data_IF_173176715478
#
_entry.id   IF_173176715478
#
_cell.length_a   1.000
_cell.length_b   1.000
_cell.length_c   1.000
_cell.angle_alpha   90.00
_cell.angle_beta   90.00
_cell.angle_gamma   90.00
#
_symmetry.space_group_name_H-M   'P 1'
#
loop_
_entity.id
_entity.type
_entity.pdbx_description
1 polymer ?
#
# COMPACT_ATOMS: atom_id res chain seq x y z
N UNK A 1 -10.12 14.75 -53.73
CA UNK A 1 -10.80 15.15 -54.73
C UNK A 1 -9.98 15.72 -56.00
N UNK A 2 -10.17 14.56 -57.32
CA UNK A 2 -9.74 14.51 -58.50
C UNK A 2 -10.66 14.97 -59.33
N UNK A 3 -11.06 15.44 -60.29
CA UNK A 3 -11.52 15.95 -61.66
C UNK A 3 -10.85 15.86 -62.68
N UNK A 4 -12.12 15.12 -63.64
CA UNK A 4 -11.14 14.58 -64.91
C UNK A 4 -11.51 15.67 -65.87
N UNK A 5 -10.91 16.23 -66.53
CA UNK A 5 -11.11 16.98 -67.65
C UNK A 5 -10.44 16.40 -68.70
N UNK A 6 -10.91 16.51 -70.06
CA UNK A 6 -10.02 15.93 -71.24
C UNK A 6 -9.46 14.49 -71.19
N UNK A 7 -9.91 13.77 -70.82
CA UNK A 7 -8.89 12.50 -70.14
C UNK A 7 -8.18 12.93 -69.15
N UNK A 8 -7.48 14.22 -68.74
CA UNK A 8 -6.19 14.11 -67.64
C UNK A 8 -6.74 14.66 -66.36
N UNK A 9 -6.27 13.41 -65.48
CA UNK A 9 -6.51 14.12 -63.82
C UNK A 9 -5.91 15.71 -63.66
N UNK A 10 -7.15 16.55 -63.43
CA UNK A 10 -6.72 18.03 -62.63
C UNK A 10 -7.16 17.90 -61.07
N UNK A 11 -5.96 18.45 -60.66
CA UNK A 11 -5.99 18.48 -59.03
C UNK A 11 -6.85 19.76 -59.03
N UNK A 12 -7.99 19.77 -58.53
CA UNK A 12 -9.31 20.99 -58.09
C UNK A 12 -8.91 21.91 -57.04
N UNK A 13 -8.64 23.21 -57.63
CA UNK A 13 -8.23 24.44 -57.12
C UNK A 13 -9.10 25.46 -56.89
N UNK A 14 -9.69 26.34 -56.03
CA UNK A 14 -9.80 25.93 -54.51
C UNK A 14 -10.74 24.91 -54.12
N UNK A 15 -10.32 24.26 -53.11
CA UNK A 15 -11.35 22.95 -52.77
C UNK A 15 -11.43 23.85 -51.49
N UNK A 16 -12.74 24.02 -51.10
CA UNK A 16 -13.26 24.58 -49.24
C UNK A 16 -13.93 23.14 -48.93
N UNK A 17 -13.25 23.39 -47.61
CA UNK A 17 -13.41 21.75 -46.99
C UNK A 17 -14.76 22.16 -46.05
N UNK A 18 -15.75 21.40 -45.87
CA UNK A 18 -16.86 21.13 -45.65
C UNK A 18 -16.54 21.36 -43.84
N UNK A 19 -17.17 21.88 -43.12
CA UNK A 19 -17.25 21.56 -41.67
C UNK A 19 -17.82 20.33 -41.28
N UNK A 20 -17.75 19.33 -40.44
CA UNK A 20 -18.49 18.38 -40.19
C UNK A 20 -18.53 18.55 -38.20
N UNK A 21 -19.60 19.45 -37.73
CA UNK A 21 -20.30 20.30 -36.26
C UNK A 21 -20.65 18.66 -36.09
N UNK A 22 -20.15 17.37 -35.39
CA UNK A 22 -20.92 16.46 -34.79
C UNK A 22 -20.76 17.31 -32.70
N UNK A 23 -21.65 17.62 -32.18
CA UNK A 23 -22.03 17.44 -31.28
C UNK A 23 -21.98 16.08 -30.79
N UNK A 24 -20.59 16.19 -29.84
CA UNK A 24 -20.19 14.83 -29.05
C UNK A 24 -21.50 14.51 -28.32
N UNK A 25 -21.38 13.47 -28.62
CA UNK A 25 -22.61 12.05 -27.64
C UNK A 25 -21.60 12.00 -26.66
N UNK A 26 -22.17 12.23 -25.47
CA UNK A 26 -21.66 11.87 -24.09
C UNK A 26 -22.05 10.26 -24.37
N UNK A 27 -21.06 9.14 -24.20
CA UNK A 27 -20.82 7.39 -23.91
C UNK A 27 -21.26 7.80 -22.36
N UNK A 28 -22.36 7.25 -21.86
CA UNK A 28 -22.40 7.12 -20.46
C UNK A 28 -20.64 6.22 -20.07
N UNK A 29 -20.27 6.58 -18.95
CA UNK A 29 -19.74 5.69 -17.82
C UNK A 29 -20.30 4.44 -17.82
N UNK A 30 -19.25 3.80 -17.85
CA UNK A 30 -19.42 2.26 -17.06
C UNK A 30 -19.43 2.12 -16.13
N UNK A 31 -20.43 0.87 -16.19
CA UNK A 31 -20.73 0.89 -14.42
C UNK A 31 -19.70 -0.34 -13.54
N UNK A 32 -18.00 -0.37 -14.23
CA UNK A 32 -17.08 -1.11 -13.95
C UNK A 32 -17.14 0.14 -12.61
N UNK A 33 -16.38 -1.01 -11.73
CA UNK A 33 -15.64 -0.11 -10.73
C UNK A 33 -14.45 -0.80 -10.05
N UNK A 34 -13.30 0.29 -10.14
CA UNK A 34 -11.67 -0.42 -9.54
C UNK A 34 -11.58 -0.09 -8.62
N UNK A 35 -10.76 -0.65 -7.05
CA UNK A 35 -10.68 -0.08 -5.78
C UNK A 35 -9.44 -0.15 -5.82
N UNK A 36 -8.55 -0.12 -4.89
CA UNK A 36 -7.64 -0.67 -4.39
C UNK A 36 -7.83 -0.28 -2.70
N UNK A 37 -6.96 -1.11 -1.60
CA UNK A 37 -7.20 -1.05 0.10
C UNK A 37 -5.76 -1.49 0.30
N UNK A 38 -5.40 -0.82 1.45
CA UNK A 38 -4.33 -1.10 1.92
C UNK A 38 -4.44 -2.32 3.24
N UNK A 39 -4.03 -2.68 3.66
CA UNK A 39 -3.80 -3.58 4.94
C UNK A 39 -2.76 -4.24 5.53
N UNK A 40 -2.54 -3.51 7.13
CA UNK A 40 -1.32 -4.13 7.93
C UNK A 40 -2.27 -4.52 8.76
N UNK A 41 -0.80 -5.78 9.36
CA UNK A 41 -1.28 -6.52 10.58
C UNK A 41 -1.78 -5.59 11.78
N UNK A 42 -1.16 -4.56 11.89
CA UNK A 42 -1.60 -3.60 13.10
C UNK A 42 -1.54 -2.76 12.44
N UNK A 43 -1.92 -1.12 13.32
CA UNK A 43 -1.45 -0.06 13.16
C UNK A 43 -0.74 0.29 12.26
N UNK A 44 -0.67 1.17 11.29
CA UNK A 44 0.29 1.14 10.35
C UNK A 44 0.97 2.12 10.67
N UNK A 45 2.53 1.72 10.71
CA UNK A 45 3.90 2.62 11.39
C UNK A 45 4.82 2.60 10.38
N UNK A 46 5.74 3.74 10.61
CA UNK A 46 6.91 3.48 9.76
C UNK A 46 8.13 2.54 10.07
N UNK A 47 8.27 2.01 8.74
CA UNK A 47 8.60 1.34 8.63
C UNK A 47 8.20 -0.74 8.53
N UNK A 48 7.34 0.07 8.66
CA UNK A 48 5.98 -1.89 8.61
C UNK A 48 5.92 -2.27 7.09
N UNK A 49 5.52 -3.14 6.79
CA UNK A 49 4.92 -3.54 5.67
C UNK A 49 3.59 -4.36 5.93
N UNK A 50 3.23 -3.87 4.76
CA UNK A 50 1.47 -4.61 4.42
C UNK A 50 1.64 -5.10 3.26
N UNK A 51 0.19 -5.10 2.80
CA UNK A 51 -0.20 -4.88 1.23
C UNK A 51 -0.96 -4.22 0.50
N UNK A 52 -0.89 -3.86 -0.35
CA UNK A 52 -1.92 -3.53 -1.98
C UNK A 52 -2.51 -3.92 -2.38
N UNK A 53 -3.30 -3.84 -2.25
CA UNK A 53 -4.38 -4.95 -3.03
C UNK A 53 -5.50 -4.33 -3.95
N UNK A 54 -6.07 -5.04 -4.89
CA UNK A 54 -6.99 -4.36 -6.13
C UNK A 54 -7.66 -5.42 -6.02
N UNK A 55 -9.02 -4.48 -6.51
CA UNK A 55 -10.60 -5.11 -6.44
C UNK A 55 -11.26 -4.78 -7.85
N UNK A 56 -12.02 -5.37 -8.18
CA UNK A 56 -12.91 -4.88 -9.24
C UNK A 56 -14.46 -5.35 -9.08
N UNK A 57 -15.60 -4.55 -9.54
CA UNK A 57 -16.91 -4.75 -9.75
C UNK A 57 -16.84 -4.76 -11.05
N UNK A 58 -17.89 -4.91 -11.72
CA UNK A 58 -18.74 -5.24 -12.83
C UNK A 58 -20.10 -5.76 -13.05
N UNK A 59 -21.40 -4.94 -12.95
CA UNK A 59 -22.83 -5.39 -12.82
C UNK A 59 -22.77 -7.27 -14.18
N UNK A 60 -22.55 -6.42 -15.16
CA UNK A 60 -22.83 -6.86 -16.51
C UNK A 60 -21.82 -7.15 -17.42
N UNK A 61 -20.91 -6.94 -17.19
CA UNK A 61 -19.95 -7.24 -18.68
C UNK A 61 -18.82 -8.23 -17.87
N UNK A 62 -18.46 -8.49 -18.93
CA UNK A 62 -16.99 -10.19 -19.00
C UNK A 62 -15.45 -9.36 -19.53
N UNK A 63 -14.12 -9.03 -18.29
CA UNK A 63 -13.78 -8.21 -18.86
C UNK A 63 -12.55 -9.18 -19.64
N UNK A 64 -11.71 -8.81 -20.42
CA UNK A 64 -11.28 -9.63 -21.48
C UNK A 64 -9.48 -9.53 -20.54
N UNK A 65 -9.67 -8.42 -20.02
CA UNK A 65 -8.23 -7.80 -19.21
C UNK A 65 -8.24 -6.37 -19.16
N UNK A 66 -6.98 -5.67 -18.00
CA UNK A 66 -7.17 -4.61 -17.95
C UNK A 66 -5.00 -3.57 -17.80
N UNK A 67 -5.21 -2.51 -17.95
CA UNK A 67 -4.18 -2.18 -17.39
C UNK A 67 -4.46 -1.31 -16.07
N UNK A 68 -4.12 -1.09 -15.16
CA UNK A 68 -4.07 -0.77 -13.67
C UNK A 68 -2.51 0.29 -13.63
N UNK A 69 -3.30 1.57 -13.21
CA UNK A 69 -1.87 2.61 -13.38
C UNK A 69 -2.67 3.50 -12.24
N UNK A 70 -1.50 3.33 -10.94
CA UNK A 70 -1.46 3.88 -9.63
C UNK A 70 -0.61 4.73 -9.38
N UNK A 71 -0.62 6.14 -8.48
CA UNK A 71 0.64 7.23 -8.46
C UNK A 71 0.48 6.66 -7.09
N UNK A 72 1.58 6.82 -5.96
CA UNK A 72 1.97 6.96 -4.65
C UNK A 72 2.84 7.81 -4.08
N UNK A 73 2.17 8.10 -3.39
CA UNK A 73 3.12 9.08 -2.33
C UNK A 73 4.44 8.55 -1.25
N UNK A 74 5.79 8.89 -2.32
CA UNK A 74 6.87 8.07 -2.65
C UNK A 74 7.83 8.31 -0.83
N UNK A 75 6.81 8.44 0.29
CA UNK A 75 7.10 7.72 1.28
C UNK A 75 6.66 6.23 1.76
N UNK A 76 6.09 5.62 0.72
CA UNK A 76 5.98 4.32 0.58
C UNK A 76 6.41 3.39 -0.78
N UNK A 77 7.01 2.46 0.22
CA UNK A 77 7.73 1.71 -1.28
C UNK A 77 6.33 0.39 -1.56
N UNK A 78 6.45 0.13 -2.70
CA UNK A 78 5.55 -0.57 -3.39
C UNK A 78 6.39 -1.69 -3.87
N UNK A 79 6.16 -3.39 -3.63
CA UNK A 79 6.60 -4.39 -4.33
C UNK A 79 6.44 -4.66 -5.46
N UNK A 80 7.47 -5.66 -5.71
CA UNK A 80 7.23 -6.06 -7.66
C UNK A 80 6.14 -7.66 -7.79
N UNK A 81 6.21 -7.96 -6.36
CA UNK A 81 5.85 -9.29 -6.44
C UNK A 81 4.42 -9.60 -6.08
N UNK A 82 3.47 -9.84 -7.40
CA UNK A 82 2.02 -10.19 -7.57
C UNK A 82 1.83 -11.39 -6.28
N UNK A 83 0.72 -11.13 -5.82
CA UNK A 83 -0.02 -12.09 -5.02
C UNK A 83 -1.59 -12.42 -5.43
N UNK A 84 -1.22 -13.19 -5.85
CA UNK A 84 -2.84 -13.94 -6.88
C UNK A 84 -3.88 -14.60 -5.86
N UNK A 85 -2.63 -15.23 -4.40
CA UNK A 85 -3.49 -16.09 -3.49
C UNK A 85 -5.07 -15.39 -3.01
N UNK A 86 -6.07 -16.60 -3.16
CA UNK A 86 -7.80 -16.21 -2.99
C UNK A 86 -8.32 -15.26 -4.02
N UNK A 87 -7.54 -14.37 -4.74
CA UNK A 87 -7.90 -13.71 -6.16
C UNK A 87 -8.81 -14.66 -7.12
N UNK A 88 -9.50 -13.69 -8.04
CA UNK A 88 -10.49 -14.40 -9.11
C UNK A 88 -9.72 -14.71 -10.59
N UNK A 89 -8.77 -14.01 -10.57
CA UNK A 89 -7.23 -14.39 -11.78
C UNK A 89 -6.81 -15.48 -11.14
N UNK A 90 -6.69 -16.53 -10.18
CA UNK A 90 -5.86 -17.28 -9.67
C UNK A 90 -6.91 -18.58 -10.52
N UNK A 91 -8.56 -18.02 -10.00
CA UNK A 91 -9.34 -19.34 -10.36
C UNK A 91 -9.61 -19.28 -11.94
N UNK A 92 -9.60 -17.91 -12.25
CA UNK A 92 -9.95 -18.32 -13.79
C UNK A 92 -8.45 -18.59 -14.77
N UNK A 93 -7.90 -18.23 -14.18
CA UNK A 93 -6.15 -18.25 -14.72
C UNK A 93 -5.54 -17.43 -15.74
N UNK A 94 -4.98 -16.41 -15.23
CA UNK A 94 -4.07 -15.31 -15.84
C UNK A 94 -3.51 -15.72 -16.68
N UNK A 95 -2.94 -15.26 -18.41
CA UNK A 95 -2.69 -15.96 -19.18
C UNK A 95 -0.72 -14.55 -19.38
N UNK A 96 -1.32 -13.38 -19.19
CA UNK A 96 -0.56 -12.51 -18.67
C UNK A 96 -0.69 -11.64 -17.69
N UNK A 97 0.35 -11.11 -17.00
CA UNK A 97 0.82 -10.63 -15.96
C UNK A 97 1.63 -9.75 -16.22
N UNK A 98 2.04 -8.86 -16.07
CA UNK A 98 2.92 -7.94 -15.91
C UNK A 98 2.82 -6.52 -15.04
N UNK A 99 4.00 -6.45 -14.00
CA UNK A 99 3.62 -5.61 -13.05
C UNK A 99 5.91 -4.55 -13.20
N UNK A 100 5.09 -3.31 -12.82
CA UNK A 100 6.03 -1.78 -12.94
C UNK A 100 5.78 -1.99 -12.06
N UNK A 101 6.89 -1.26 -11.21
CA UNK A 101 6.69 -0.13 -10.49
C UNK A 101 8.03 0.58 -10.25
N UNK A 102 7.80 1.92 -10.38
CA UNK A 102 8.50 2.96 -10.64
C UNK A 102 8.54 3.58 -8.09
N UNK A 103 9.58 3.74 -8.16
CA UNK A 103 9.44 4.35 -6.78
C UNK A 103 10.79 5.60 -6.58
N UNK A 104 10.99 6.06 -7.79
CA UNK A 104 11.86 6.97 -8.53
C UNK A 104 11.16 8.56 -8.27
N UNK A 105 10.86 9.11 -7.40
CA UNK A 105 9.98 10.78 -8.14
C UNK A 105 11.07 11.93 -8.54
N UNK A 106 12.10 11.18 -9.06
CA UNK A 106 13.19 12.39 -9.58
C UNK A 106 13.25 12.33 -11.13
N UNK A 107 12.48 11.03 -11.91
CA UNK A 107 12.84 10.72 -13.32
C UNK A 107 11.65 11.47 -14.31
N UNK A 108 11.17 12.29 -13.93
CA UNK A 108 9.85 13.13 -14.28
C UNK A 108 8.51 13.02 -14.17
N UNK A 109 8.12 11.81 -13.07
CA UNK A 109 6.49 11.29 -12.48
C UNK A 109 6.73 11.63 -10.91
N UNK A 110 5.58 11.33 -10.18
CA UNK A 110 5.44 10.81 -9.18
C UNK A 110 6.02 9.44 -8.84
N UNK A 111 5.60 8.76 -7.69
CA UNK A 111 6.07 7.33 -7.95
C UNK A 111 5.04 6.77 -8.07
N UNK A 112 4.92 5.25 -8.95
CA UNK A 112 3.99 5.00 -10.07
C UNK A 112 3.87 3.18 -10.01
N UNK A 113 2.65 2.60 -9.92
CA UNK A 113 2.87 1.09 -10.31
C UNK A 113 1.71 0.99 -11.49
N UNK A 114 2.43 0.01 -12.38
CA UNK A 114 1.96 -0.74 -13.53
C UNK A 114 1.15 -1.97 -13.73
N UNK A 115 -0.03 -2.37 -13.55
CA UNK A 115 -0.39 -3.78 -13.01
C UNK A 115 -1.09 -3.91 -14.27
N UNK A 116 -1.03 -5.03 -15.63
CA UNK A 116 -1.11 -5.43 -16.48
C UNK A 116 -1.72 -6.75 -16.80
N UNK A 117 -2.66 -7.10 -16.98
CA UNK A 117 -3.62 -8.04 -16.91
C UNK A 117 -4.28 -8.77 -18.54
N UNK A 118 -4.10 -9.73 -18.88
CA UNK A 118 -5.07 -10.32 -20.27
C UNK A 118 -5.55 -11.57 -19.56
N UNK A 119 -6.30 -12.13 -19.91
CA UNK A 119 -6.80 -13.64 -19.60
C UNK A 119 -6.71 -14.61 -20.78
N UNK A 120 -6.70 -14.39 -21.64
CA UNK A 120 -6.84 -15.26 -22.89
C UNK A 120 -5.94 -15.00 -24.12
N UNK A 121 -4.37 -14.83 -23.65
CA UNK A 121 -3.25 -14.23 -23.72
C UNK A 121 -2.75 -15.39 -24.78
N UNK A 122 -3.04 -16.67 -24.63
CA UNK A 122 -2.17 -17.53 -25.12
C UNK A 122 -3.09 -18.80 -25.74
N UNK A 123 -2.49 -19.64 -26.71
CA UNK A 123 -3.59 -20.31 -27.36
C UNK A 123 -3.12 -22.03 -26.07
N UNK A 124 -4.73 -22.62 -26.47
CA UNK A 124 -5.63 -21.95 -26.99
C UNK A 124 -6.53 -21.12 -26.40
N UNK A 125 -6.99 -19.91 -27.40
CA UNK A 125 -8.11 -19.09 -27.12
C UNK A 125 -9.32 -19.38 -26.54
N UNK A 126 -9.09 -19.64 -25.57
CA UNK A 126 -10.91 -20.58 -24.65
C UNK A 126 -11.44 -19.38 -24.34
N UNK A 127 -11.69 -17.90 -24.76
CA UNK A 127 -12.32 -16.50 -23.94
C UNK A 127 -12.06 -16.44 -23.17
N UNK A 128 -11.45 -16.80 -21.93
CA UNK A 128 -11.48 -16.69 -21.01
C UNK A 128 -11.57 -15.14 -20.21
N UNK A 129 -11.98 -15.00 -19.41
CA UNK A 129 -12.46 -13.43 -18.87
C UNK A 129 -12.78 -13.41 -17.42
N UNK A 130 -12.51 -12.34 -17.03
CA UNK A 130 -13.54 -11.97 -15.69
C UNK A 130 -14.63 -12.16 -16.05
N UNK A 131 -15.77 -12.78 -14.67
CA UNK A 131 -17.18 -13.08 -14.73
C UNK A 131 -17.01 -11.45 -14.24
N UNK A 132 -18.62 -11.46 -14.26
CA UNK A 132 -19.77 -10.28 -13.95
C UNK A 132 -20.00 -10.38 -12.22
N UNK A 133 -19.64 -9.79 -11.36
CA UNK A 133 -19.97 -9.24 -10.20
C UNK A 133 -21.43 -8.95 -9.89
N UNK A 134 -22.31 -9.44 -9.71
CA UNK A 134 -23.27 -8.64 -10.01
C UNK A 134 -24.25 -8.31 -8.52
N UNK A 135 -24.46 -7.52 -8.01
CA UNK A 135 -24.83 -6.80 -7.11
C UNK A 135 -26.29 -8.07 -6.22
N UNK A 136 -25.56 -8.14 -4.70
CA UNK A 136 -26.25 -9.14 -4.29
C UNK A 136 -27.88 -8.53 -3.98
N UNK A 137 -28.93 -9.24 -3.34
CA UNK A 137 -30.10 -8.85 -2.92
C UNK A 137 -29.88 -7.95 -1.44
N UNK A 138 -31.22 -7.48 -1.21
CA UNK A 138 -31.12 -6.23 -0.39
C UNK A 138 -29.39 -5.05 -0.10
N UNK A 139 -29.76 -4.05 -1.20
CA UNK A 139 -28.83 -2.75 -0.63
C UNK A 139 -27.03 -3.08 -0.47
N UNK A 140 -26.77 -4.28 -0.82
CA UNK A 140 -25.42 -4.48 -0.93
C UNK A 140 -25.00 -3.83 -1.73
N UNK A 141 -23.23 -3.43 -1.14
CA UNK A 141 -22.91 -2.04 -2.19
C UNK A 141 -22.48 -2.60 -2.96
N UNK A 142 -21.57 -1.76 -4.34
CA UNK A 142 -20.52 -2.55 -4.85
C UNK A 142 -19.45 -2.79 -4.66
N UNK A 143 -19.14 -2.59 -3.49
CA UNK A 143 -18.07 -2.79 -2.85
C UNK A 143 -18.23 -3.98 -1.96
N UNK A 144 -19.39 -4.57 -1.49
CA UNK A 144 -19.68 -6.07 -1.44
C UNK A 144 -19.61 -6.98 -1.93
N UNK A 145 -19.80 -6.53 -3.48
CA UNK A 145 -19.87 -7.81 -4.54
C UNK A 145 -18.52 -7.89 -4.69
N UNK A 146 -17.83 -6.92 -4.86
CA UNK A 146 -16.26 -6.69 -5.58
C UNK A 146 -15.28 -8.07 -5.30
N UNK A 147 -14.87 -8.31 -6.27
CA UNK A 147 -13.58 -9.48 -6.46
C UNK A 147 -12.19 -9.11 -5.98
N UNK A 148 -11.30 -9.48 -5.11
CA UNK A 148 -10.13 -9.37 -5.12
C UNK A 148 -9.56 -9.94 -6.47
N UNK A 149 -8.77 -8.88 -7.19
CA UNK A 149 -7.67 -9.38 -8.36
C UNK A 149 -6.44 -9.52 -7.94
N UNK A 150 -6.10 -9.15 -7.01
CA UNK A 150 -4.33 -9.54 -6.41
C UNK A 150 -3.60 -8.54 -5.46
N UNK A 151 -2.54 -8.50 -4.74
CA UNK A 151 -2.02 -7.63 -4.31
C UNK A 151 -0.80 -7.41 -4.13
N UNK A 152 0.09 -6.62 -3.70
CA UNK A 152 1.58 -6.08 -3.91
C UNK A 152 1.59 -6.01 -2.78
N UNK A 153 3.25 -6.27 -2.15
CA UNK A 153 3.80 -5.62 -0.58
C UNK A 153 3.86 -4.42 -0.97
N UNK A 154 3.70 -3.73 0.35
CA UNK A 154 3.19 -1.98 0.26
C UNK A 154 4.60 -2.37 1.72
N UNK A 155 5.48 -1.29 1.66
CA UNK A 155 5.86 -0.83 3.06
C UNK A 155 6.30 0.63 3.02
N UNK A 156 6.03 0.97 4.36
CA UNK A 156 6.02 2.26 4.77
C UNK A 156 7.85 2.60 4.86
N UNK A 157 8.24 4.26 4.53
CA UNK A 157 9.67 3.92 4.49
C UNK A 157 9.71 4.45 6.18
N UNK A 158 11.00 4.23 6.32
CA UNK A 158 11.56 4.83 8.22
C UNK A 158 11.42 6.22 8.38
N UNK A 159 11.09 6.87 7.03
CA UNK A 159 11.28 8.39 7.37
C UNK A 159 9.89 8.93 6.95
N UNK A 160 8.78 8.24 6.82
CA UNK A 160 7.22 8.80 6.92
C UNK A 160 7.03 9.25 7.69
N UNK A 161 5.93 10.94 7.15
CA UNK A 161 5.79 11.70 8.20
C UNK A 161 4.43 10.78 8.83
N UNK A 162 4.58 10.75 10.23
CA UNK A 162 3.38 10.48 11.27
C UNK A 162 1.99 11.33 11.34
N UNK A 163 0.97 10.74 11.82
CA UNK A 163 0.05 11.67 11.91
C UNK A 163 -0.57 11.98 10.24
N UNK A 164 -0.28 11.62 9.35
CA UNK A 164 -1.23 11.90 8.18
C UNK A 164 -1.48 11.05 7.23
N UNK A 165 -1.87 10.97 6.43
CA UNK A 165 -2.56 10.15 5.17
C UNK A 165 -0.95 10.61 4.24
N UNK A 166 -0.46 9.43 3.46
CA UNK A 166 0.15 9.10 2.53
C UNK A 166 -0.94 8.76 1.33
N UNK A 167 -0.88 9.12 0.35
CA UNK A 167 -2.28 8.42 -0.58
C UNK A 167 -1.62 7.80 -1.51
N UNK A 168 -2.81 7.20 -2.51
CA UNK A 168 -2.11 6.12 -3.56
C UNK A 168 -3.77 6.59 -4.40
N UNK A 169 -3.27 6.83 -5.28
CA UNK A 169 -4.48 7.38 -6.48
C UNK A 169 -4.59 6.73 -8.03
N UNK A 170 -4.96 6.57 -8.63
CA UNK A 170 -5.73 6.02 -9.55
C UNK A 170 -5.23 7.12 -10.52
N UNK A 171 -4.13 7.08 -11.41
CA UNK A 171 -3.22 8.07 -12.17
C UNK A 171 -3.39 7.34 -13.27
N UNK A 172 -3.45 8.69 -14.37
CA UNK A 172 -3.37 8.35 -15.70
C UNK A 172 -2.06 9.17 -16.72
N UNK A 173 -1.17 8.42 -17.66
CA UNK A 173 -0.77 9.06 -18.38
C UNK A 173 0.95 9.27 -17.65
N UNK A 174 0.67 8.18 -17.10
CA UNK A 174 2.09 7.49 -16.28
C UNK A 174 3.34 6.54 -17.11
N UNK A 175 4.55 6.66 -16.90
CA UNK A 175 5.38 5.53 -17.57
C UNK A 175 6.43 4.54 -17.06
N UNK A 176 5.61 4.45 -15.67
CA UNK A 176 6.62 3.45 -15.23
C UNK A 176 8.11 3.48 -15.53
N UNK A 177 9.05 2.25 -15.24
CA UNK A 177 10.12 2.34 -15.82
C UNK A 177 10.39 2.22 -17.47
N UNK A 178 9.36 2.79 -18.12
CA UNK A 178 9.35 2.41 -19.68
C UNK A 178 9.68 3.96 -20.36
N UNK A 179 8.95 3.87 -21.38
CA UNK A 179 9.09 5.15 -22.22
C UNK A 179 7.46 5.18 -22.91
N UNK A 180 6.47 4.28 -22.46
CA UNK A 180 5.42 4.78 -23.21
C UNK A 180 4.10 4.91 -22.34
N UNK A 181 3.61 6.01 -22.36
CA UNK A 181 2.55 6.18 -21.59
C UNK A 181 1.22 5.33 -21.36
N UNK A 182 1.05 4.87 -20.39
CA UNK A 182 -0.11 4.14 -19.73
C UNK A 182 -0.75 4.84 -19.13
N UNK A 183 -2.33 4.42 -19.55
CA UNK A 183 -3.53 4.76 -18.51
C UNK A 183 -4.57 2.98 -18.23
N UNK A 184 -5.31 4.02 -17.44
CA UNK A 184 -6.19 2.72 -16.57
C UNK A 184 -7.21 2.87 -17.81
N UNK A 185 -7.33 1.33 -18.15
CA UNK A 185 -8.00 0.66 -19.15
C UNK A 185 -8.48 -0.74 -18.74
N UNK A 186 -10.08 -0.80 -18.85
CA UNK A 186 -10.67 -2.03 -18.98
C UNK A 186 -10.99 -2.35 -20.32
N UNK A 187 -10.83 -3.75 -20.90
CA UNK A 187 -11.10 -4.53 -22.14
C UNK A 187 -12.53 -4.57 -21.78
N UNK A 188 -13.37 -4.83 -22.65
CA UNK A 188 -14.76 -5.31 -23.03
C UNK A 188 -15.15 -5.08 -24.42
N UNK A 189 -15.73 -6.25 -24.77
CA UNK A 189 -16.03 -6.42 -26.09
C UNK A 189 -14.82 -6.36 -26.89
N UNK A 190 -13.99 -6.27 -26.63
CA UNK A 190 -12.38 -5.68 -27.42
C UNK A 190 -12.04 -4.37 -27.51
N UNK A 191 -12.85 -3.34 -26.56
CA UNK A 191 -12.71 -2.01 -26.66
C UNK A 191 -11.91 -1.93 -25.52
N UNK A 192 -11.10 -0.78 -25.60
CA UNK A 192 -10.21 -0.02 -24.33
C UNK A 192 -11.25 1.13 -23.82
N UNK A 193 -11.94 0.59 -22.80
CA UNK A 193 -12.62 1.78 -21.70
C UNK A 193 -11.50 2.51 -20.88
N UNK A 194 -11.83 3.84 -20.51
CA UNK A 194 -11.67 4.38 -19.71
C UNK A 194 -12.20 5.34 -18.93
N UNK A 195 -13.99 5.28 -19.01
CA UNK A 195 -15.07 6.36 -18.26
C UNK A 195 -15.67 5.14 -17.45
N UNK A 196 -14.75 5.04 -16.44
CA UNK A 196 -15.61 4.15 -15.12
C UNK A 196 -14.95 4.64 -13.75
N UNK A 197 -15.76 4.19 -12.86
CA UNK A 197 -15.45 4.69 -11.44
C UNK A 197 -14.33 3.72 -11.04
N UNK A 198 -13.42 4.99 -9.97
CA UNK A 198 -12.20 4.08 -10.05
C UNK A 198 -12.24 5.19 -8.50
N UNK A 199 -11.96 4.08 -7.58
CA UNK A 199 -11.79 4.63 -6.17
C UNK A 199 -9.99 4.55 -5.23
N UNK A 200 -9.50 5.27 -5.22
CA UNK A 200 -8.30 5.82 -4.59
C UNK A 200 -8.10 4.89 -2.95
N UNK A 201 -7.34 4.90 -2.27
CA UNK A 201 -6.86 4.43 -0.94
C UNK A 201 -5.73 5.70 -0.27
N UNK A 202 -5.22 5.42 1.17
CA UNK A 202 -4.48 6.15 1.47
C UNK A 202 -3.94 4.63 2.84
N UNK A 203 -2.80 5.23 2.96
CA UNK A 203 -2.01 4.93 4.60
C UNK A 203 -2.25 5.78 5.52
N UNK A 204 -2.78 5.35 6.57
CA UNK A 204 -2.84 6.64 7.98
C UNK A 204 -1.59 6.36 8.88
N UNK A 205 -0.18 6.92 8.72
CA UNK A 205 0.94 6.63 9.66
C UNK A 205 0.67 6.89 10.59
N UNK A 206 0.48 6.31 12.23
CA UNK A 206 0.46 6.60 13.18
C UNK A 206 2.06 6.28 13.88
N UNK A 207 2.22 7.54 15.05
CA UNK A 207 3.35 6.78 15.48
C UNK A 207 3.21 5.60 16.47
N UNK A 208 4.63 5.10 16.39
CA UNK A 208 4.78 3.73 17.53
C UNK A 208 5.59 4.52 18.47
N UNK A 209 5.25 4.40 19.55
CA UNK A 209 5.84 4.71 20.82
C UNK A 209 7.45 3.64 21.40
N UNK A 210 8.22 4.14 21.31
CA UNK A 210 9.81 3.85 21.73
C UNK A 210 10.57 3.69 22.92
N UNK A 211 11.11 2.91 23.21
CA UNK A 211 12.12 2.66 24.83
C UNK A 211 13.44 2.38 24.36
N UNK A 212 14.12 2.50 24.58
CA UNK A 212 15.27 1.55 25.74
C UNK A 212 15.20 0.92 26.56
N UNK A 213 15.67 -0.42 26.53
CA UNK A 213 14.70 -1.65 27.36
C UNK A 213 15.98 -1.48 28.75
N UNK A 214 15.89 -1.40 29.65
CA UNK A 214 16.45 -1.00 30.85
C UNK A 214 16.42 0.58 31.57
N UNK A 215 16.02 1.40 30.51
CA UNK A 215 16.03 3.09 30.37
C UNK A 215 14.64 2.77 31.78
N UNK A 216 14.39 2.26 32.89
CA UNK A 216 13.43 2.59 33.53
C UNK A 216 12.95 3.90 34.28
N UNK A 217 14.02 5.04 34.08
CA UNK A 217 14.06 6.04 34.60
C UNK A 217 13.21 6.92 33.79
N UNK A 218 13.61 6.91 32.46
CA UNK A 218 13.77 7.38 31.15
C UNK A 218 14.38 8.62 31.12
N UNK A 219 15.94 8.90 31.35
CA UNK A 219 16.85 9.76 30.73
C UNK A 219 17.94 9.32 29.67
N UNK A 220 17.52 8.41 28.63
CA UNK A 220 18.40 8.22 27.62
C UNK A 220 19.78 7.06 27.90
N UNK A 221 19.59 6.75 29.18
CA UNK A 221 20.96 6.03 29.68
C UNK A 221 20.42 4.58 30.36
N UNK A 222 20.76 3.70 29.83
CA UNK A 222 20.35 2.29 31.03
C UNK A 222 21.71 2.27 31.82
N UNK A 223 21.76 2.74 33.35
CA UNK A 223 22.80 2.85 34.19
C UNK A 223 22.24 2.15 35.51
N UNK A 224 23.18 2.17 37.11
CA UNK A 224 22.67 1.75 38.08
C UNK A 224 21.32 2.97 38.39
N UNK A 225 20.84 4.26 37.92
CA UNK A 225 19.40 4.67 38.48
C UNK A 225 18.50 4.04 38.10
N UNK A 226 18.20 3.24 37.21
CA UNK A 226 17.56 2.27 36.46
C UNK A 226 16.96 1.41 37.22
N UNK A 227 18.25 0.08 37.56
CA UNK A 227 17.96 -0.36 39.16
C UNK A 227 17.50 0.15 40.02
N UNK A 228 17.64 1.17 40.56
CA UNK A 228 17.26 1.74 41.41
C UNK A 228 15.59 2.25 41.32
N UNK A 229 15.44 3.00 40.34
CA UNK A 229 13.62 3.49 40.08
C UNK A 229 13.32 2.06 39.87
N UNK A 230 13.59 1.08 39.60
CA UNK A 230 12.91 -0.06 39.67
C UNK A 230 12.20 -1.19 40.67
N UNK A 231 13.72 -0.82 41.50
CA UNK A 231 13.52 -0.96 42.96
C UNK A 231 12.64 -0.10 43.82
N UNK A 232 12.22 1.05 43.69
CA UNK A 232 12.29 2.33 43.69
C UNK A 232 10.26 1.94 43.86
N UNK A 233 9.99 1.83 42.44
CA UNK A 233 8.75 1.30 41.82
C UNK A 233 8.33 0.31 42.92
N UNK A 234 8.89 -0.98 42.89
CA UNK A 234 8.40 -2.38 43.67
C UNK A 234 8.38 -2.05 45.29
N UNK A 235 8.77 -1.50 45.85
CA UNK A 235 8.78 -0.74 47.53
C UNK A 235 8.51 0.55 47.71
N UNK A 236 8.38 1.29 46.70
CA UNK A 236 7.95 2.41 47.27
C UNK A 236 6.83 2.97 46.43
N UNK A 237 6.16 2.17 45.32
CA UNK A 237 5.19 2.70 44.85
C UNK A 237 5.49 3.78 43.73
N UNK A 238 7.02 4.04 43.36
CA UNK A 238 7.15 4.84 42.31
C UNK A 238 6.70 4.86 41.02
N UNK A 239 6.35 5.84 40.84
CA UNK A 239 5.45 5.79 38.91
C UNK A 239 6.40 5.19 38.33
N UNK A 240 6.54 4.64 37.10
CA UNK A 240 7.16 4.44 36.23
C UNK A 240 6.48 5.45 34.69
N UNK A 241 7.55 5.76 33.77
CA UNK A 241 6.51 6.17 32.26
C UNK A 241 6.35 5.11 31.79
N UNK A 242 7.50 4.25 31.34
CA UNK A 242 7.15 3.03 30.55
C UNK A 242 7.69 1.78 31.46
N UNK A 243 6.39 0.82 31.35
CA UNK A 243 6.53 -0.32 32.22
C UNK A 243 7.68 -1.55 31.37
N UNK A 244 7.06 -1.67 29.91
CA UNK A 244 8.43 -2.34 29.16
C UNK A 244 9.90 -1.48 28.93
N UNK A 245 10.16 -0.27 29.20
CA UNK A 245 11.69 0.18 29.48
C UNK A 245 12.05 -0.14 30.89
N UNK A 246 11.25 -0.85 31.66
CA UNK A 246 11.52 -0.96 33.81
C UNK A 246 11.49 -2.79 33.37
N UNK A 247 10.52 -3.28 32.39
CA UNK A 247 11.11 -5.05 32.31
C UNK A 247 12.40 -5.17 31.83
N UNK A 248 13.50 -5.16 32.16
CA UNK A 248 14.64 -5.28 31.68
C UNK A 248 14.71 -6.44 30.98
N UNK A 249 13.67 -7.84 31.33
CA UNK A 249 14.32 -9.29 31.40
C UNK A 249 13.18 -9.60 30.28
N UNK A 250 11.77 -8.80 30.10
CA UNK A 250 11.16 -9.04 28.94
C UNK A 250 10.08 -10.15 29.22
N UNK A 251 9.49 -10.27 30.34
CA UNK A 251 8.84 -11.66 30.71
C UNK A 251 7.83 -11.09 31.01
N UNK A 252 7.23 -9.78 31.07
CA UNK A 252 5.69 -9.15 31.11
C UNK A 252 5.47 -8.90 32.43
N UNK A 253 6.72 -9.05 33.26
CA UNK A 253 6.42 -9.14 35.01
C UNK A 253 7.30 -7.96 35.34
N UNK A 254 6.79 -7.06 35.57
CA UNK A 254 7.57 -5.91 37.01
C UNK A 254 7.57 -6.81 37.85
N UNK A 255 8.80 -6.85 38.21
CA UNK A 255 9.61 -7.50 39.82
C UNK A 255 10.84 -7.18 40.16
N UNK A 256 11.31 -7.95 40.93
CA UNK A 256 12.62 -7.83 41.63
C UNK A 256 13.51 -8.39 40.63
N UNK A 257 13.25 -9.34 39.16
CA UNK A 257 14.10 -10.13 38.21
C UNK A 257 14.57 -8.97 37.52
N UNK A 258 14.21 -7.72 37.35
CA UNK A 258 14.11 -6.48 36.29
C UNK A 258 15.36 -6.08 36.93
N UNK A 259 15.75 -5.16 38.01
CA UNK A 259 16.42 -4.60 38.50
C UNK A 259 18.39 -5.61 38.97
N UNK A 260 17.96 -7.02 38.56
CA UNK A 260 18.43 -7.96 39.25
C UNK A 260 19.42 -8.34 37.31
N UNK A 261 18.40 -7.95 36.63
CA UNK A 261 18.96 -8.69 35.12
C UNK A 261 19.87 -7.33 34.73
N UNK A 262 19.06 -6.17 35.05
CA UNK A 262 20.17 -4.93 34.90
C UNK A 262 21.26 -4.99 35.64
N UNK A 263 21.45 -5.25 36.55
CA UNK A 263 22.48 -5.09 37.66
C UNK A 263 23.61 -6.08 36.41
N UNK A 264 23.17 -7.27 36.61
CA UNK A 264 23.84 -8.11 35.75
C UNK A 264 23.95 -8.23 34.77
N UNK A 265 23.59 -7.35 33.79
CA UNK A 265 24.21 -6.82 32.40
C UNK A 265 25.21 -5.72 32.74
N UNK A 266 24.87 -4.75 33.28
CA UNK A 266 26.05 -3.43 33.82
C UNK A 266 27.37 -4.15 34.24
N UNK A 267 27.29 -5.06 34.74
CA UNK A 267 28.74 -5.64 35.77
C UNK A 267 28.95 -6.94 34.72
N UNK A 268 28.52 -7.13 33.14
CA UNK A 268 28.88 -8.03 32.57
C UNK A 268 28.75 -9.81 33.29
N UNK A 269 27.92 -10.03 34.03
CA UNK A 269 27.44 -11.08 34.62
C UNK A 269 26.02 -11.78 34.02
N UNK A 270 25.65 -10.87 33.04
CA UNK A 270 24.52 -11.09 32.35
C UNK A 270 24.66 -10.99 30.72
N UNK A 271 23.21 -11.75 29.79
CA UNK A 271 23.55 -11.05 29.18
C UNK A 271 22.69 -9.43 28.34
N UNK A 272 22.96 -9.30 27.64
CA UNK A 272 21.93 -8.11 26.89
C UNK A 272 20.76 -8.09 27.04
N UNK A 273 20.22 -6.95 27.29
CA UNK A 273 18.82 -6.70 27.70
C UNK A 273 18.12 -7.10 26.16
N UNK A 274 17.14 -7.86 26.06
CA UNK A 274 16.05 -8.33 24.84
C UNK A 274 15.90 -6.83 24.21
N UNK A 275 15.87 -6.57 22.72
CA UNK A 275 15.10 -5.91 22.02
C UNK A 275 14.19 -4.82 22.59
N UNK A 276 13.85 -3.64 22.75
CA UNK A 276 14.98 -2.63 21.57
C UNK A 276 16.35 -2.74 22.13
N UNK A 277 16.46 -3.18 23.22
CA UNK A 277 18.23 -3.38 24.06
C UNK A 277 18.43 -1.72 24.81
N UNK A 278 19.49 -1.66 24.72
CA UNK A 278 20.05 -0.57 26.02
C UNK A 278 20.35 0.37 25.68
N UNK A 279 20.59 0.83 24.35
CA UNK A 279 21.50 1.42 23.41
C UNK A 279 20.93 2.37 22.52
N UNK A 280 19.65 2.28 21.47
CA UNK A 280 18.60 3.01 20.82
C UNK A 280 16.99 2.44 21.42
N UNK A 281 17.03 3.59 21.03
CA UNK A 281 15.12 3.15 21.38
C UNK A 281 14.74 2.36 19.95
N UNK A 282 13.66 1.77 20.21
CA UNK A 282 12.83 0.91 19.44
C UNK A 282 11.38 0.51 19.88
N UNK A 283 10.76 0.11 19.63
CA UNK A 283 9.45 -0.61 19.78
C UNK A 283 9.81 -1.98 21.04
N UNK A 284 8.42 -2.10 21.55
CA UNK A 284 8.64 -3.66 21.63
C UNK A 284 8.21 -5.09 20.82
N UNK A 285 9.24 -5.49 20.42
CA UNK A 285 9.08 -6.61 19.45
C UNK A 285 8.08 -7.48 20.45
N UNK A 286 7.53 -7.80 21.63
CA UNK A 286 6.86 -8.93 21.98
C UNK A 286 5.67 -8.68 22.84
N UNK A 287 4.45 -8.73 22.14
CA UNK A 287 3.35 -8.53 22.72
C UNK A 287 3.22 -8.99 23.97
N UNK A 288 2.96 -7.98 25.38
CA UNK A 288 2.86 -8.53 26.29
C UNK A 288 1.47 -8.01 27.09
N UNK A 289 1.62 -8.03 28.30
CA UNK A 289 -0.01 -7.48 29.65
C UNK A 289 0.37 -6.17 30.05
N UNK A 290 1.29 -5.68 29.79
CA UNK A 290 2.18 -3.88 30.30
C UNK A 290 1.24 -3.29 29.43
N UNK A 291 1.00 -2.01 29.90
CA UNK A 291 0.20 -1.00 29.03
C UNK A 291 1.40 -0.91 27.99
N UNK A 292 1.50 -0.18 26.99
CA UNK A 292 1.77 0.82 25.75
C UNK A 292 2.60 1.90 26.89
N UNK A 293 3.90 2.11 26.34
CA UNK A 293 4.75 2.95 26.77
C UNK A 293 4.49 4.43 26.09
N UNK A 294 4.24 5.40 27.86
CA UNK A 294 4.28 6.65 27.42
C UNK A 294 5.62 7.28 27.57
N UNK A 295 6.30 6.95 26.65
CA UNK A 295 6.85 7.37 26.26
C UNK A 295 7.05 9.03 25.54
N UNK A 296 8.39 9.93 25.72
CA UNK A 296 8.14 11.16 24.80
C UNK A 296 9.27 11.13 23.31
N UNK A 297 9.37 9.62 23.11
CA UNK A 297 9.91 9.28 21.63
C UNK A 297 9.20 8.31 21.11
N UNK A 298 9.23 8.57 20.09
CA UNK A 298 8.10 7.77 18.72
C UNK A 298 8.98 7.79 17.43
N UNK A 299 9.06 6.78 17.45
CA UNK A 299 9.43 6.36 15.56
C UNK A 299 9.42 7.22 14.72
N UNK A 300 8.57 8.28 14.50
CA UNK A 300 8.21 9.74 13.74
C UNK A 300 9.19 10.89 14.24
N UNK A 301 9.62 11.71 13.12
CA UNK A 301 10.49 13.06 13.91
C UNK A 301 9.50 14.31 13.13
#
# INVERSE_FOLDING_TARGET
NVTVSGGLSVYPDPMNDGTCDCEPVEIPAEDTELWMTTSFPEEAHAGESGELCFYYYDGDDYIQGMTMTACYDCALTVGTEWDWAGSIVEQVGVEYLAVQVDDDDTDGDDCEVVVAILMDALPPFDGQTLPQTPQGPNDATTWDASMLIGCLPLTIDEDASCDSAHDISWCNGINGNGNVTLYNNVVIDFQSLQNYARNDTSVYVVPEEVFQRGDCNGDDKVDLADAATMLANQFSGLPVGCEDACDTNDDGILNMADPVAALNWLFKFGTEPPAPGPFNDGPDPTGDSLPECNSDDTTCT
#
